data_IF_865972050690
#
_entry.id   IF_865972050690
#
_cell.length_a   1.000
_cell.length_b   1.000
_cell.length_c   1.000
_cell.angle_alpha   90.00
_cell.angle_beta   90.00
_cell.angle_gamma   90.00
#
_symmetry.space_group_name_H-M   'P 1'
#
loop_
_entity.id
_entity.type
_entity.pdbx_description
1 polymer ?
#
# COMPACT_ATOMS: atom_id res chain seq x y z
N UNK A 1 -12.36 5.40 22.16
CA UNK A 1 -11.59 4.48 20.66
C UNK A 1 -10.59 5.79 20.68
N UNK A 2 -9.30 4.60 20.87
CA UNK A 2 -8.24 5.49 21.02
C UNK A 2 -7.06 4.75 19.60
N UNK A 3 -6.12 5.56 18.61
CA UNK A 3 -5.85 4.86 17.61
C UNK A 3 -6.50 5.04 16.26
N UNK A 4 -5.59 4.72 15.01
CA UNK A 4 -5.62 4.58 14.05
C UNK A 4 -6.17 5.43 13.63
N UNK A 5 -5.92 6.85 13.81
CA UNK A 5 -6.72 7.94 13.54
C UNK A 5 -6.15 8.83 12.14
N UNK A 6 -4.98 8.08 11.84
CA UNK A 6 -4.69 8.21 10.18
C UNK A 6 -4.99 7.44 9.13
N UNK A 7 -5.75 6.34 9.85
CA UNK A 7 -6.46 5.62 8.37
C UNK A 7 -7.93 6.14 8.84
N UNK A 8 -8.48 6.43 9.77
CA UNK A 8 -9.92 6.85 10.31
C UNK A 8 -9.58 8.44 9.49
N UNK A 9 -8.87 9.34 8.97
CA UNK A 9 -8.60 10.37 8.39
C UNK A 9 -9.03 10.37 6.84
N UNK A 10 -8.10 8.69 6.50
CA UNK A 10 -8.02 8.42 5.14
C UNK A 10 -9.64 7.83 4.55
N UNK A 11 -9.98 7.03 5.49
CA UNK A 11 -11.93 6.86 5.42
C UNK A 11 -12.21 7.84 5.18
N UNK A 12 -12.89 8.76 6.01
CA UNK A 12 -13.11 10.16 5.70
C UNK A 12 -12.98 10.76 4.22
N UNK A 13 -11.58 10.99 4.17
CA UNK A 13 -11.20 11.34 2.76
C UNK A 13 -11.54 10.39 1.34
N UNK A 14 -11.77 9.05 1.46
CA UNK A 14 -12.24 8.36 0.62
C UNK A 14 -13.96 8.52 0.90
N UNK A 15 -14.79 8.52 1.86
CA UNK A 15 -16.14 9.26 1.85
C UNK A 15 -16.25 10.87 1.04
N UNK A 16 -15.89 11.68 1.41
CA UNK A 16 -15.52 12.69 1.18
C UNK A 16 -15.80 12.63 -0.23
N UNK A 17 -14.86 11.62 -1.00
CA UNK A 17 -14.85 11.22 -2.47
C UNK A 17 -15.82 11.20 -2.80
N UNK A 18 -16.57 10.13 -2.32
CA UNK A 18 -18.03 9.46 -2.46
C UNK A 18 -19.09 10.42 -2.72
N UNK A 19 -18.93 10.84 -1.66
CA UNK A 19 -20.31 12.29 -1.74
C UNK A 19 -19.84 13.24 -2.85
N UNK A 20 -18.60 13.92 -3.15
CA UNK A 20 -18.54 15.11 -3.96
C UNK A 20 -18.04 14.57 -5.25
N UNK A 21 -17.33 13.80 -5.42
CA UNK A 21 -16.91 13.68 -6.85
C UNK A 21 -17.36 13.63 -8.13
N UNK A 22 -18.67 13.54 -7.75
CA UNK A 22 -19.27 13.82 -8.91
C UNK A 22 -19.84 15.40 -9.57
N UNK A 23 -19.66 16.33 -8.77
CA UNK A 23 -19.20 17.53 -9.02
C UNK A 23 -18.16 17.93 -9.79
N UNK A 24 -17.70 16.93 -9.72
CA UNK A 24 -16.05 17.33 -10.51
C UNK A 24 -15.76 16.49 -11.62
N UNK A 25 -17.30 15.82 -11.92
CA UNK A 25 -17.17 14.98 -13.09
C UNK A 25 -16.28 13.74 -13.18
N UNK A 26 -15.99 13.29 -11.65
CA UNK A 26 -16.00 11.88 -11.03
C UNK A 26 -16.54 10.79 -11.02
N UNK A 27 -16.53 9.26 -11.01
CA UNK A 27 -17.91 8.36 -11.19
C UNK A 27 -17.59 7.78 -9.40
N UNK A 28 -18.59 8.52 -8.79
CA UNK A 28 -18.86 7.93 -7.13
C UNK A 28 -18.43 6.46 -6.81
N UNK A 29 -19.20 5.58 -7.81
CA UNK A 29 -19.26 4.33 -7.81
C UNK A 29 -17.69 4.00 -8.46
N UNK A 30 -16.90 4.23 -8.80
CA UNK A 30 -15.79 3.59 -9.47
C UNK A 30 -14.22 3.82 -8.63
N UNK A 31 -14.54 4.20 -7.09
CA UNK A 31 -13.23 4.46 -6.10
C UNK A 31 -12.23 3.58 -6.47
N UNK A 32 -11.29 3.77 -7.00
CA UNK A 32 -9.78 2.97 -6.73
C UNK A 32 -8.97 3.48 -5.41
N UNK A 33 -8.11 2.79 -4.66
CA UNK A 33 -7.64 3.43 -4.02
C UNK A 33 -5.97 2.60 -3.91
N UNK A 34 -5.24 3.06 -3.88
CA UNK A 34 -3.78 3.03 -3.88
C UNK A 34 -2.53 3.42 -3.33
N UNK A 35 -1.69 2.76 -3.16
CA UNK A 35 -0.38 3.22 -1.72
C UNK A 35 0.54 2.14 -2.25
N UNK A 36 2.00 3.24 -2.00
CA UNK A 36 3.23 2.41 -2.16
C UNK A 36 3.73 2.15 -0.46
N UNK A 37 4.63 1.30 -0.42
CA UNK A 37 5.18 1.01 1.16
C UNK A 37 4.32 1.43 2.20
N UNK A 38 4.36 2.22 2.85
CA UNK A 38 3.76 2.48 4.19
C UNK A 38 1.95 2.62 3.52
N UNK A 39 1.98 3.74 2.39
CA UNK A 39 0.38 4.15 2.13
C UNK A 39 0.01 2.42 1.37
N UNK A 40 1.07 2.02 0.74
CA UNK A 40 0.57 -0.15 0.74
C UNK A 40 -0.17 -0.56 1.84
N UNK A 41 0.43 -0.25 3.16
CA UNK A 41 0.22 -0.98 4.59
C UNK A 41 -1.28 -0.54 5.00
N UNK A 42 -1.85 0.99 4.37
CA UNK A 42 -2.91 1.74 4.42
C UNK A 42 -3.88 1.15 3.83
N UNK A 43 -3.58 0.54 2.16
CA UNK A 43 -4.32 0.40 1.27
C UNK A 43 -5.03 -0.99 1.95
N UNK A 44 -4.18 -2.03 2.25
CA UNK A 44 -4.54 -3.20 3.09
C UNK A 44 -5.40 -2.91 4.65
N UNK A 45 -4.91 -2.12 5.39
CA UNK A 45 -5.90 -2.16 6.49
C UNK A 45 -7.43 -1.78 5.91
N UNK A 46 -7.53 -0.73 4.86
CA UNK A 46 -8.75 0.02 4.52
C UNK A 46 -9.46 -1.50 3.94
N UNK A 47 -8.84 -2.13 2.88
CA UNK A 47 -9.39 -3.44 2.41
C UNK A 47 -9.92 -4.32 3.05
N UNK A 48 -9.10 -4.48 4.48
CA UNK A 48 -9.60 -5.30 5.91
C UNK A 48 -10.22 -5.08 6.54
N UNK A 49 -10.72 -3.52 6.24
CA UNK A 49 -11.83 -3.01 7.16
C UNK A 49 -13.44 -2.97 6.86
N UNK A 50 -14.40 -3.59 7.29
CA UNK A 50 -15.69 -3.54 6.89
C UNK A 50 -16.37 -2.35 6.77
N UNK A 51 -15.47 -1.21 7.72
CA UNK A 51 -16.06 0.20 7.53
C UNK A 51 -15.60 0.82 5.73
N UNK A 52 -14.70 0.55 5.59
CA UNK A 52 -14.15 1.37 3.94
C UNK A 52 -14.52 0.78 2.89
N UNK A 53 -14.85 -1.09 3.06
CA UNK A 53 -14.80 -2.00 1.54
C UNK A 53 -15.85 -1.43 0.98
N UNK A 54 -17.05 -1.11 1.52
CA UNK A 54 -17.93 -0.25 0.38
C UNK A 54 -17.91 0.52 -0.47
N UNK A 55 -16.93 1.64 -0.06
CA UNK A 55 -16.67 2.76 -0.85
C UNK A 55 -15.67 2.25 -1.85
N UNK A 56 -14.98 1.00 -1.75
CA UNK A 56 -13.27 0.13 -2.63
C UNK A 56 -13.91 -0.02 -3.79
N UNK A 57 -13.63 -0.19 -5.35
CA UNK A 57 -14.36 -0.74 -6.32
C UNK A 57 -12.72 -1.40 -6.53
N UNK A 58 -11.57 -0.88 -6.50
CA UNK A 58 -10.31 -1.53 -6.94
C UNK A 58 -9.04 -1.06 -6.34
N UNK A 59 -8.16 -1.98 -6.51
CA UNK A 59 -6.77 -1.67 -5.24
C UNK A 59 -5.91 -1.87 -6.10
N UNK A 60 -4.99 -0.98 -5.74
CA UNK A 60 -2.97 -0.99 -6.05
C UNK A 60 -2.45 -1.13 -5.29
N UNK A 61 -1.61 -2.08 -4.93
CA UNK A 61 -1.07 -2.19 -3.61
C UNK A 61 0.79 -2.45 -4.33
N UNK A 62 1.58 -1.34 -3.55
CA UNK A 62 2.41 -1.37 -4.40
C UNK A 62 3.84 -1.52 -3.49
N UNK A 63 4.84 -2.44 -3.30
CA UNK A 63 5.93 -1.99 -2.31
C UNK A 63 5.64 -2.48 -0.93
N UNK A 64 4.74 -3.26 -0.79
CA UNK A 64 4.29 -3.10 0.70
C UNK A 64 2.99 -3.88 0.84
N UNK A 65 2.09 -4.85 0.33
CA UNK A 65 1.83 -5.84 0.27
C UNK A 65 2.12 -7.02 -0.10
N UNK A 66 0.93 -8.01 -0.13
CA UNK A 66 1.05 -9.53 0.15
C UNK A 66 0.08 -10.16 1.03
N UNK A 67 0.49 -11.83 1.30
CA UNK A 67 -0.02 -12.48 2.23
C UNK A 67 1.59 -12.56 2.96
N UNK A 68 1.82 -11.75 4.43
CA UNK A 68 2.08 -12.40 5.61
C UNK A 68 1.98 -13.46 5.96
N UNK A 69 3.39 -13.86 6.60
CA UNK A 69 3.18 -15.84 7.40
C UNK A 69 1.78 -16.02 8.55
N UNK A 70 1.13 -17.15 7.67
CA UNK A 70 0.36 -17.65 8.97
C UNK A 70 0.26 -17.31 10.13
N UNK A 71 -0.44 -16.67 11.09
CA UNK A 71 -0.92 -16.96 12.06
C UNK A 71 0.21 -15.35 12.88
N UNK A 72 0.57 -14.33 12.12
CA UNK A 72 1.19 -12.98 12.25
C UNK A 72 -0.34 -12.65 12.51
N UNK A 73 0.16 -12.18 13.95
CA UNK A 73 -1.21 -11.16 14.97
C UNK A 73 -0.43 -9.91 14.71
N UNK A 74 -1.61 -8.98 14.57
CA UNK A 74 -1.48 -7.51 14.33
C UNK A 74 -1.59 -6.89 16.03
N UNK A 75 -1.07 -5.62 16.47
CA UNK A 75 -0.74 -5.50 17.47
C UNK A 75 -2.26 -4.52 17.93
N UNK A 76 -2.51 -5.39 18.94
CA UNK A 76 -3.83 -5.10 19.56
C UNK A 76 -3.83 -3.87 20.08
N UNK A 77 -5.38 -3.27 20.90
CA UNK A 77 -5.43 -1.74 21.21
C UNK A 77 -4.55 -1.39 22.59
N UNK A 78 -4.76 -2.85 23.37
CA UNK A 78 -4.16 -2.97 24.83
C UNK A 78 -2.63 -2.52 24.67
N UNK A 79 -2.42 -3.20 23.80
CA UNK A 79 -0.60 -3.33 24.01
C UNK A 79 -0.18 -2.27 23.37
N UNK A 80 -1.02 -1.48 22.45
CA UNK A 80 -0.29 -0.43 21.83
C UNK A 80 -0.75 1.62 22.66
N UNK A 81 -1.56 0.90 23.75
CA UNK A 81 -1.70 1.49 24.64
C UNK A 81 -0.85 1.78 25.90
N UNK A 82 -0.37 0.74 26.42
CA UNK A 82 0.77 0.19 27.06
C UNK A 82 1.89 0.85 26.72
N UNK A 83 2.23 0.39 25.57
CA UNK A 83 3.60 0.96 24.56
C UNK A 83 3.49 2.48 24.68
N UNK A 84 2.05 3.01 24.43
CA UNK A 84 2.01 4.68 24.06
C UNK A 84 2.23 4.84 25.72
N UNK A 85 1.72 4.63 27.13
CA UNK A 85 1.87 5.08 27.69
C UNK A 85 3.19 5.10 28.29
N UNK A 86 4.43 3.76 28.06
CA UNK A 86 5.74 3.63 28.35
C UNK A 86 6.37 5.03 27.89
N UNK A 87 6.34 5.22 26.76
CA UNK A 87 6.71 5.86 26.10
C UNK A 87 6.45 7.32 26.45
N UNK A 88 5.08 7.72 26.85
CA UNK A 88 4.92 9.29 27.53
C UNK A 88 5.34 9.61 28.87
N UNK A 89 5.61 8.33 29.79
CA UNK A 89 6.12 8.52 30.79
C UNK A 89 7.34 8.62 30.87
N UNK A 90 8.08 7.88 30.25
CA UNK A 90 9.58 8.11 29.71
C UNK A 90 10.09 9.73 29.61
N UNK A 91 9.79 10.55 29.08
CA UNK A 91 9.44 11.77 28.87
C UNK A 91 8.64 12.98 30.02
N UNK A 92 8.28 11.82 30.95
CA UNK A 92 7.41 12.44 32.27
C UNK A 92 6.20 13.11 31.41
N UNK A 93 5.58 12.64 30.84
CA UNK A 93 4.36 13.40 30.04
C UNK A 93 2.97 12.21 30.52
N UNK A 94 2.18 12.63 30.47
CA UNK A 94 0.33 11.82 30.26
C UNK A 94 0.06 12.21 28.96
N UNK A 95 -0.89 11.44 28.68
CA UNK A 95 -1.28 11.94 27.24
C UNK A 95 -1.91 12.99 27.23
N UNK A 96 -2.32 14.14 27.70
CA UNK A 96 -3.04 15.27 27.50
C UNK A 96 -1.75 15.77 27.35
N UNK A 97 -0.60 15.97 28.37
CA UNK A 97 0.59 16.80 27.83
C UNK A 97 1.17 16.63 26.84
N UNK A 98 1.12 15.16 26.36
CA UNK A 98 2.13 14.76 25.08
C UNK A 98 1.39 15.27 23.53
N UNK A 99 -0.29 15.62 23.80
CA UNK A 99 -0.58 16.20 22.61
C UNK A 99 -0.66 17.66 22.51
N UNK A 100 -0.03 18.61 23.50
CA UNK A 100 0.60 19.65 23.66
C UNK A 100 1.80 19.89 23.05
N UNK A 101 2.81 18.86 22.63
CA UNK A 101 3.61 18.60 22.24
C UNK A 101 3.75 18.92 20.57
N UNK A 102 4.45 19.83 20.59
CA UNK A 102 4.76 20.45 19.02
C UNK A 102 5.38 19.28 17.85
N UNK A 103 4.57 19.22 16.92
CA UNK A 103 4.63 17.76 16.00
C UNK A 103 6.71 17.66 15.86
N UNK A 104 7.53 18.87 15.98
CA UNK A 104 9.03 18.10 15.24
C UNK A 104 9.21 17.75 16.74
N UNK A 105 8.84 18.45 17.79
CA UNK A 105 9.23 18.05 18.93
C UNK A 105 9.30 16.23 19.35
N UNK A 106 7.48 16.01 18.89
CA UNK A 106 7.30 14.34 18.77
C UNK A 106 8.36 13.46 18.33
N UNK A 107 8.22 14.23 16.49
CA UNK A 107 9.31 13.09 16.05
C UNK A 107 10.96 13.22 15.97
N UNK A 108 11.22 14.07 17.20
CA UNK A 108 12.52 13.61 17.72
C UNK A 108 12.40 13.01 18.84
N UNK A 109 11.33 13.30 20.01
CA UNK A 109 10.79 11.73 21.50
C UNK A 109 11.13 10.50 20.05
N UNK A 110 10.33 10.68 19.59
CA UNK A 110 10.58 9.17 18.67
C UNK A 110 11.72 8.74 17.99
N UNK A 111 12.36 9.54 18.03
CA UNK A 111 14.04 9.04 17.34
C UNK A 111 15.02 8.52 18.34
N UNK A 112 14.89 9.10 20.04
CA UNK A 112 15.37 9.62 21.19
C UNK A 112 14.96 8.17 21.69
N UNK A 113 13.96 7.88 21.56
CA UNK A 113 13.22 7.06 22.70
C UNK A 113 13.87 5.04 22.37
N UNK A 114 14.37 4.85 21.18
CA UNK A 114 15.10 3.86 20.81
C UNK A 114 15.92 3.48 21.76
N UNK A 115 16.97 4.72 21.11
CA UNK A 115 18.47 4.69 21.88
C UNK A 115 18.38 4.92 23.15
N UNK A 116 17.37 5.49 24.26
CA UNK A 116 17.74 5.72 25.33
C UNK A 116 17.11 3.96 26.18
N UNK A 117 16.40 3.64 25.55
CA UNK A 117 15.35 2.60 26.14
C UNK A 117 15.55 1.31 24.96
N UNK A 118 16.30 1.10 24.37
CA UNK A 118 15.77 -0.22 23.32
C UNK A 118 14.81 -0.56 22.59
N UNK A 119 13.73 0.41 22.78
CA UNK A 119 12.19 -0.16 22.67
C UNK A 119 11.76 1.12 21.45
N UNK A 120 11.05 0.48 20.94
CA UNK A 120 10.71 1.45 19.62
C UNK A 120 8.82 1.71 19.99
N UNK A 121 8.51 2.78 20.00
CA UNK A 121 6.75 2.83 19.70
C UNK A 121 6.08 2.09 18.12
N UNK A 122 5.79 1.78 18.39
CA UNK A 122 4.94 1.34 16.92
C UNK A 122 3.68 2.40 16.14
N UNK A 123 4.05 3.16 15.32
CA UNK A 123 3.02 3.76 14.57
C UNK A 123 2.78 2.98 13.67
N UNK A 124 2.13 2.45 13.28
CA UNK A 124 1.58 1.21 12.40
C UNK A 124 0.36 0.92 12.93
N UNK A 125 -0.50 0.92 12.29
CA UNK A 125 -1.92 0.23 12.47
C UNK A 125 -2.21 -0.64 13.40
N UNK A 126 -3.56 -1.04 14.17
CA UNK A 126 -3.86 -1.62 15.48
C UNK A 126 -4.89 -2.30 14.88
N UNK A 127 -5.24 -3.15 15.56
CA UNK A 127 -6.41 -3.76 16.17
C UNK A 127 -7.29 -3.58 17.26
N UNK A 128 -8.28 -2.57 16.78
CA UNK A 128 -9.16 -1.53 17.47
C UNK A 128 -10.13 -2.05 17.79
N UNK A 129 -10.80 -3.48 17.11
CA UNK A 129 -12.34 -3.44 17.06
C UNK A 129 -13.39 -2.37 16.82
N UNK A 130 -12.77 -1.27 15.48
CA UNK A 130 -13.37 -0.60 15.38
C UNK A 130 -13.29 -0.34 13.83
N UNK A 131 -12.58 -0.37 13.35
CA UNK A 131 -11.40 0.45 12.12
C UNK A 131 -11.15 -1.27 11.53
N UNK A 132 -10.10 -2.08 12.54
CA UNK A 132 -9.71 -2.59 12.12
C UNK A 132 -9.73 -4.49 13.21
N UNK A 133 -10.11 -5.27 12.67
CA UNK A 133 -10.84 -6.08 13.89
C UNK A 133 -9.54 -7.20 13.62
N UNK A 134 -8.98 -7.72 12.44
CA UNK A 134 -7.77 -8.66 12.14
C UNK A 134 -7.29 -7.84 10.85
N UNK A 135 -5.83 -8.85 10.74
CA UNK A 135 -4.70 -8.44 9.55
C UNK A 135 -5.55 -8.76 8.48
N UNK A 136 -4.94 -7.42 7.40
CA UNK A 136 -5.16 -8.07 5.58
C UNK A 136 -5.36 -9.63 5.42
N UNK A 137 -3.98 -10.38 6.20
CA UNK A 137 -3.25 -11.91 5.65
C UNK A 137 -4.64 -12.60 6.17
N UNK A 138 -4.93 -12.32 7.75
CA UNK A 138 -5.83 -13.03 8.22
C UNK A 138 -7.38 -12.75 7.38
N UNK A 139 -8.04 -11.87 7.14
CA UNK A 139 -9.18 -11.26 6.65
C UNK A 139 -9.33 -11.76 5.57
N UNK A 140 -7.66 -11.94 4.44
CA UNK A 140 -8.09 -12.38 3.05
C UNK A 140 -7.74 -14.31 3.31
N UNK A 141 -7.58 -14.80 4.36
CA UNK A 141 -7.35 -16.19 4.53
C UNK A 141 -8.62 -17.04 4.83
N UNK A 142 -10.00 -15.71 5.63
CA UNK A 142 -11.02 -15.84 5.90
C UNK A 142 -11.99 -15.51 4.86
N UNK A 143 -11.79 -15.64 3.45
CA UNK A 143 -12.58 -15.34 2.21
C UNK A 143 -13.31 -13.73 2.99
N UNK A 144 -13.11 -13.30 3.75
CA UNK A 144 -13.66 -11.59 4.11
C UNK A 144 -13.22 -10.46 3.13
N UNK A 145 -12.13 -10.81 2.07
CA UNK A 145 -12.01 -9.19 1.55
C UNK A 145 -12.66 -9.05 0.39
N UNK A 146 -13.09 -7.85 -0.21
CA UNK A 146 -13.86 -7.62 -0.83
C UNK A 146 -13.39 -8.38 -2.18
N UNK A 147 -14.49 -8.76 -3.55
CA UNK A 147 -14.27 -9.55 -4.50
C UNK A 147 -14.04 -7.89 -5.55
N UNK A 148 -12.81 -7.55 -5.47
CA UNK A 148 -12.59 -6.55 -6.77
C UNK A 148 -11.52 -6.64 -7.30
N UNK A 149 -11.04 -5.66 -8.71
CA UNK A 149 -9.65 -6.24 -9.40
C UNK A 149 -8.72 -5.83 -8.21
N UNK A 150 -7.29 -6.24 -8.19
CA UNK A 150 -6.43 -5.82 -7.16
C UNK A 150 -4.86 -6.03 -8.23
N UNK A 151 -4.04 -4.91 -8.48
CA UNK A 151 -3.02 -4.47 -8.64
C UNK A 151 -2.07 -4.94 -8.01
N UNK A 152 -0.86 -5.45 -7.85
CA UNK A 152 -0.10 -5.92 -6.85
C UNK A 152 1.21 -5.80 -7.39
N UNK A 153 1.92 -5.27 -6.36
CA UNK A 153 3.56 -5.69 -7.22
C UNK A 153 4.62 -4.81 -6.20
N UNK A 154 5.95 -4.87 -6.62
CA UNK A 154 7.10 -4.59 -6.22
C UNK A 154 8.31 -4.09 -7.35
N UNK A 155 9.29 -3.54 -6.51
CA UNK A 155 10.50 -3.35 -6.87
C UNK A 155 11.71 -4.16 -6.77
N UNK A 156 12.98 -4.25 -7.74
CA UNK A 156 13.36 -5.51 -7.41
C UNK A 156 14.37 -5.99 -6.22
N UNK A 157 14.42 -4.26 -5.78
CA UNK A 157 15.41 -4.08 -4.12
C UNK A 157 14.48 -4.40 -3.16
N UNK A 158 13.64 -4.51 -3.16
CA UNK A 158 12.04 -4.89 -2.20
C UNK A 158 12.59 -6.16 -1.57
N UNK A 159 13.08 -7.15 -2.52
CA UNK A 159 14.00 -8.61 -2.78
C UNK A 159 12.63 -9.69 -2.43
N UNK A 160 13.32 -11.00 -2.37
CA UNK A 160 12.25 -12.17 -3.03
C UNK A 160 11.21 -12.42 -1.96
N UNK A 161 10.94 -11.90 -0.86
CA UNK A 161 10.46 -11.98 0.14
C UNK A 161 8.70 -11.43 -0.10
N UNK A 162 9.20 -10.11 -0.72
CA UNK A 162 7.80 -9.50 -1.60
C UNK A 162 7.43 -10.26 -2.57
N UNK A 163 8.10 -11.16 -3.29
CA UNK A 163 8.00 -11.85 -4.48
C UNK A 163 6.30 -13.27 -3.55
N UNK A 164 7.51 -13.70 -3.09
CA UNK A 164 6.61 -14.74 -2.51
C UNK A 164 5.28 -14.50 -1.94
N UNK A 165 5.12 -13.10 -1.04
CA UNK A 165 4.04 -12.79 -0.11
C UNK A 165 2.69 -12.40 -1.26
N UNK A 166 3.34 -11.52 -2.41
CA UNK A 166 2.48 -11.54 -3.68
C UNK A 166 1.89 -12.33 -4.43
N UNK A 167 2.77 -13.51 -4.90
CA UNK A 167 2.54 -14.76 -5.45
C UNK A 167 1.28 -15.43 -4.69
N UNK A 168 1.80 -16.01 -3.57
CA UNK A 168 0.47 -16.71 -2.41
C UNK A 168 -0.65 -15.54 -2.18
N UNK A 169 -0.99 -14.13 -2.35
CA UNK A 169 -1.96 -13.43 -2.37
C UNK A 169 -2.95 -14.08 -3.26
N UNK A 170 -2.18 -13.90 -4.66
CA UNK A 170 -2.62 -14.01 -6.16
C UNK A 170 -3.38 -15.48 -6.39
N UNK A 171 -2.71 -16.57 -5.46
CA UNK A 171 -3.15 -17.82 -5.69
C UNK A 171 -4.06 -18.19 -4.98
N UNK A 172 -4.07 -17.43 -3.69
CA UNK A 172 -5.13 -17.69 -2.62
C UNK A 172 -6.49 -17.16 -3.09
N UNK A 173 -6.59 -16.11 -3.82
CA UNK A 173 -7.46 -14.92 -4.68
C UNK A 173 -8.04 -15.73 -5.48
N UNK A 174 -7.26 -16.45 -6.81
CA UNK A 174 -7.60 -17.68 -7.04
C UNK A 174 -8.66 -19.06 -6.77
N UNK A 175 -7.61 -19.82 -5.29
CA UNK A 175 -7.80 -20.68 -4.91
C UNK A 175 -9.65 -20.23 -4.29
N UNK A 176 -9.69 -19.02 -3.71
CA UNK A 176 -11.20 -18.57 -3.48
C UNK A 176 -12.27 -18.71 -4.40
N UNK A 177 -11.86 -18.64 -5.99
CA UNK A 177 -12.99 -18.48 -6.85
C UNK A 177 -13.25 -16.91 -7.29
N UNK A 178 -12.25 -16.01 -6.57
CA UNK A 178 -12.10 -14.29 -6.99
C UNK A 178 -11.81 -14.45 -8.58
N UNK A 179 -11.55 -13.00 -8.58
CA UNK A 179 -10.92 -12.30 -9.81
C UNK A 179 -9.68 -12.54 -9.69
N UNK A 180 -9.09 -12.49 -10.68
CA UNK A 180 -7.47 -12.98 -11.19
C UNK A 180 -6.72 -11.49 -10.37
N UNK A 181 -5.98 -11.83 -9.85
CA UNK A 181 -4.85 -10.79 -9.42
C UNK A 181 -3.53 -10.05 -10.84
N UNK A 182 -3.67 -8.87 -10.90
CA UNK A 182 -2.66 -8.70 -11.67
C UNK A 182 -1.30 -8.56 -10.90
N UNK A 183 0.09 -8.77 -11.15
CA UNK A 183 0.84 -8.77 -10.05
C UNK A 183 2.30 -8.08 -11.12
N UNK A 184 2.75 -7.13 -10.68
CA UNK A 184 4.48 -7.02 -11.06
C UNK A 184 5.60 -6.81 -10.60
N UNK A 185 6.81 -6.79 -11.74
CA UNK A 185 8.13 -6.48 -10.39
C UNK A 185 8.39 -5.38 -11.46
N UNK A 186 9.02 -4.40 -11.31
CA UNK A 186 9.86 -3.19 -11.88
C UNK A 186 11.23 -3.67 -11.15
N UNK A 187 11.26 -3.36 -12.37
CA UNK A 187 13.12 -4.15 -12.29
C UNK A 187 13.99 -2.94 -13.18
N UNK A 188 13.99 -1.97 -13.69
CA UNK A 188 14.70 -1.01 -14.19
C UNK A 188 15.24 -0.46 -13.22
N UNK A 189 16.88 -0.79 -13.79
CA UNK A 189 18.06 0.07 -12.60
C UNK A 189 18.04 1.22 -13.11
N UNK A 190 17.58 2.52 -12.18
CA UNK A 190 17.73 3.84 -12.42
C UNK A 190 19.44 4.29 -13.13
N UNK A 191 19.18 5.08 -14.10
CA UNK A 191 20.75 5.57 -14.46
C UNK A 191 21.07 7.04 -13.37
N UNK A 192 22.12 7.15 -13.87
CA UNK A 192 23.13 8.32 -13.18
C UNK A 192 23.84 7.53 -11.87
N UNK A 193 23.65 6.47 -11.30
CA UNK A 193 24.51 6.27 -9.87
C UNK A 193 24.09 4.67 -9.92
N UNK A 194 24.21 3.83 -8.73
CA UNK A 194 24.40 2.69 -8.41
C UNK A 194 23.26 1.90 -7.74
N UNK A 195 21.99 3.23 -7.86
CA UNK A 195 20.99 2.73 -6.77
C UNK A 195 19.94 1.23 -7.24
N UNK A 196 19.99 1.12 -8.65
CA UNK A 196 19.31 0.46 -8.99
C UNK A 196 18.24 0.35 -8.90
N UNK A 197 17.01 -0.36 -8.97
CA UNK A 197 15.40 -0.56 -9.00
C UNK A 197 15.15 -0.41 -7.31
N UNK A 198 15.60 0.83 -6.67
CA UNK A 198 15.60 0.78 -4.98
C UNK A 198 14.16 1.63 -4.78
N UNK A 199 13.59 1.08 -3.34
CA UNK A 199 12.31 1.08 -3.26
C UNK A 199 11.20 2.67 -3.14
N UNK A 200 10.40 2.59 -3.91
CA UNK A 200 9.78 3.61 -4.86
C UNK A 200 10.17 4.38 -5.93
N UNK A 201 11.33 3.83 -6.81
CA UNK A 201 11.80 4.02 -8.04
C UNK A 201 10.28 4.28 -8.94
N UNK A 202 9.80 3.49 -8.94
CA UNK A 202 8.99 3.17 -9.89
C UNK A 202 7.87 4.80 -9.90
N UNK A 203 8.06 5.45 -9.36
CA UNK A 203 6.91 6.41 -8.77
C UNK A 203 7.01 7.65 -10.00
N UNK A 204 8.39 7.53 -9.93
CA UNK A 204 8.46 8.55 -10.98
C UNK A 204 7.84 8.20 -12.80
N UNK A 205 8.57 7.37 -12.62
CA UNK A 205 7.77 6.49 -14.14
C UNK A 205 5.95 6.81 -14.28
N UNK A 206 5.12 6.11 -12.82
CA UNK A 206 4.21 5.96 -12.83
C UNK A 206 3.60 7.36 -12.75
N UNK A 207 4.08 8.61 -11.99
CA UNK A 207 3.50 10.09 -12.37
C UNK A 207 3.90 10.72 -13.38
N UNK A 208 4.90 9.98 -14.43
CA UNK A 208 5.28 11.01 -15.43
C UNK A 208 6.55 11.95 -14.90
N UNK A 209 7.32 11.79 -14.19
CA UNK A 209 7.98 12.99 -13.48
C UNK A 209 9.00 12.63 -13.54
N UNK A 210 9.98 11.96 -14.13
CA UNK A 210 10.95 11.37 -14.71
C UNK A 210 11.72 12.87 -14.46
N UNK A 211 11.44 14.08 -15.41
CA UNK A 211 12.51 15.54 -15.77
C UNK A 211 12.43 16.06 -14.45
N UNK A 212 11.70 15.74 -13.41
CA UNK A 212 12.03 16.74 -12.19
C UNK A 212 13.32 15.56 -11.10
N UNK A 213 13.82 14.78 -12.14
CA UNK A 213 14.93 14.14 -11.37
C UNK A 213 16.54 14.36 -12.26
N UNK A 214 17.22 14.63 -10.97
CA UNK A 214 18.62 15.03 -12.03
C UNK A 214 19.14 13.93 -12.47
N UNK A 215 18.55 12.70 -12.84
CA UNK A 215 18.72 11.59 -13.36
C UNK A 215 18.88 11.49 -14.90
N UNK A 216 19.55 11.07 -15.53
CA UNK A 216 20.40 11.20 -16.88
C UNK A 216 19.23 9.96 -17.66
N UNK A 217 17.49 10.56 -17.56
CA UNK A 217 16.86 9.09 -18.10
C UNK A 217 16.82 9.57 -19.53
N UNK A 218 16.77 8.20 -20.40
CA UNK A 218 16.59 8.22 -21.95
C UNK A 218 15.27 8.32 -22.49
N UNK A 219 14.85 8.27 -23.82
CA UNK A 219 13.91 8.06 -24.47
C UNK A 219 13.35 6.80 -24.10
N UNK A 220 13.75 5.98 -23.96
CA UNK A 220 13.35 4.25 -23.77
C UNK A 220 12.46 4.33 -22.37
N UNK A 221 12.85 5.26 -20.90
CA UNK A 221 12.29 5.92 -19.85
C UNK A 221 11.30 6.50 -20.18
N UNK A 222 11.26 7.18 -20.91
CA UNK A 222 9.89 8.01 -21.03
C UNK A 222 9.00 6.95 -21.57
N UNK A 223 9.13 6.10 -22.45
CA UNK A 223 8.11 4.79 -23.12
C UNK A 223 7.75 4.04 -22.21
N UNK A 224 8.86 3.48 -21.49
CA UNK A 224 8.34 2.89 -20.09
C UNK A 224 6.79 3.57 -18.68
N UNK A 225 7.58 5.08 -18.80
CA UNK A 225 6.83 5.83 -18.07
C UNK A 225 5.58 5.63 -18.96
N UNK A 226 5.05 6.14 -19.87
CA UNK A 226 3.95 6.44 -20.96
C UNK A 226 3.29 4.80 -20.49
N UNK A 227 3.61 3.77 -20.59
CA UNK A 227 2.95 2.49 -20.66
C UNK A 227 2.52 2.19 -19.42
N UNK A 228 3.50 2.33 -18.28
CA UNK A 228 2.96 2.25 -16.68
C UNK A 228 1.59 2.86 -16.49
N UNK A 229 1.76 4.49 -17.01
CA UNK A 229 0.53 5.17 -16.80
C UNK A 229 -0.24 5.11 -17.65
N UNK A 230 -0.60 4.40 -18.91
CA UNK A 230 -1.66 3.78 -19.25
C UNK A 230 -2.44 2.27 -18.63
N UNK A 231 -1.28 1.43 -17.74
CA UNK A 231 -1.66 0.68 -17.55
C UNK A 231 -2.34 0.62 -16.69
N UNK A 232 -1.79 1.59 -15.49
CA UNK A 232 -2.52 1.93 -14.14
C UNK A 232 -3.77 2.71 -14.78
N UNK A 233 -3.44 3.56 -15.67
CA UNK A 233 -5.23 4.15 -16.21
C UNK A 233 -5.77 3.26 -16.25
N UNK A 234 -5.73 2.51 -17.22
CA UNK A 234 -6.74 1.18 -17.70
C UNK A 234 -7.59 0.65 -16.35
N UNK A 235 -6.62 -0.11 -15.74
CA UNK A 235 -7.14 -0.67 -14.34
C UNK A 235 -7.63 0.01 -13.39
N UNK A 236 -7.63 1.20 -13.05
CA UNK A 236 -8.16 2.58 -12.60
C UNK A 236 -9.47 2.81 -13.23
N UNK A 237 -10.20 2.49 -14.37
CA UNK A 237 -10.89 3.01 -15.31
C UNK A 237 -12.08 1.65 -15.29
N UNK A 238 -11.42 0.30 -15.84
CA UNK A 238 -12.07 -1.14 -16.12
C UNK A 238 -11.87 -1.93 -15.12
N UNK A 239 -10.85 -2.13 -14.42
CA UNK A 239 -9.97 -3.07 -13.45
C UNK A 239 -9.40 -4.39 -14.29
N UNK A 240 -9.07 -4.06 -15.69
CA UNK A 240 -8.13 -4.95 -16.56
C UNK A 240 -7.06 -3.15 -16.52
N UNK A 241 -5.81 -3.90 -16.97
CA UNK A 241 -4.95 -2.75 -17.19
C UNK A 241 -4.49 -2.87 -18.38
N UNK A 242 -5.36 -3.81 -19.53
CA UNK A 242 -4.42 -3.69 -20.83
C UNK A 242 -5.84 -3.07 -21.74
N UNK A 243 -5.14 -2.47 -22.78
CA UNK A 243 -5.78 -2.07 -24.23
C UNK A 243 -4.49 -2.57 -25.34
N UNK A 244 -5.67 -2.15 -26.71
CA UNK A 244 -4.38 -2.11 -27.66
C UNK A 244 -3.42 -1.81 -28.37
N UNK A 245 -3.20 -0.61 -27.00
CA UNK A 245 -1.98 0.37 -26.96
C UNK A 245 -0.81 0.01 -25.81
N UNK A 246 -0.80 -1.17 -25.00
CA UNK A 246 0.22 -1.61 -24.64
C UNK A 246 0.12 -3.19 -24.93
N UNK A 247 1.77 -3.79 -24.11
CA UNK A 247 2.01 -5.20 -24.23
C UNK A 247 0.95 -6.13 -23.57
N UNK A 248 0.47 -6.77 -23.87
CA UNK A 248 -0.31 -8.19 -22.95
C UNK A 248 0.18 -8.23 -21.37
N UNK A 249 -1.03 -7.82 -20.44
CA UNK A 249 -0.53 -8.40 -18.79
C UNK A 249 -1.39 -9.07 -18.52
N UNK A 250 -1.05 -10.63 -18.07
CA UNK A 250 -1.81 -11.88 -18.21
C UNK A 250 -1.94 -11.68 -16.63
N UNK A 251 -2.91 -11.91 -15.74
CA UNK A 251 -3.13 -11.75 -14.49
C UNK A 251 -2.01 -13.30 -14.25
N UNK A 252 -1.15 -13.30 -12.60
CA UNK A 252 -1.43 -14.19 -11.93
C UNK A 252 -2.33 -15.24 -11.51
N UNK A 253 -1.56 -16.44 -11.98
CA UNK A 253 -2.73 -17.53 -11.64
C UNK A 253 -1.77 -18.69 -11.68
N UNK A 254 -2.58 -20.09 -11.40
CA UNK A 254 -1.86 -21.68 -11.15
C UNK A 254 -1.25 -22.10 -12.40
N UNK A 255 -2.28 -21.55 -13.58
CA UNK A 255 -1.41 -21.88 -15.21
C UNK A 255 -0.43 -20.48 -15.48
N UNK A 256 -0.18 -19.47 -14.88
CA UNK A 256 0.82 -18.56 -15.34
C UNK A 256 0.74 -17.58 -14.19
N UNK A 257 2.22 -18.39 -13.41
CA UNK A 257 2.93 -17.76 -12.31
C UNK A 257 4.18 -16.77 -13.17
N UNK A 258 3.49 -15.96 -13.27
CA UNK A 258 4.70 -14.87 -14.30
C UNK A 258 4.14 -13.81 -13.73
N UNK A 259 4.83 -12.80 -12.59
CA UNK A 259 4.72 -10.94 -12.57
C UNK A 259 5.11 -10.84 -13.86
N UNK A 260 4.34 -9.29 -14.56
CA UNK A 260 4.71 -8.71 -15.57
C UNK A 260 5.98 -7.90 -15.65
N UNK A 261 6.79 -7.90 -16.12
CA UNK A 261 8.17 -7.34 -15.56
C UNK A 261 8.42 -5.94 -16.68
N UNK A 262 8.33 -4.99 -15.62
CA UNK A 262 8.10 -3.42 -15.75
C UNK A 262 9.95 -2.72 -16.12
N UNK A 263 10.49 -2.71 -17.50
CA UNK A 263 11.79 -2.54 -17.69
C UNK A 263 11.63 -1.95 -18.52
N UNK A 264 12.86 -1.13 -19.07
CA UNK A 264 13.20 -0.46 -20.63
C UNK A 264 13.37 -1.79 -21.12
N UNK A 265 13.06 -1.59 -22.60
CA UNK A 265 14.07 -2.64 -23.71
C UNK A 265 15.38 -2.25 -24.26
#
# INVERSE_FOLDING_TARGET
>A
MSGNYGILDQLAAITWVKNNIAAFGGAPNNITIFGQSAGAGSVQTLLASPLAQPYIKKAVIQSGGGLSAPNQQGTSLAAAEESGGAFAAHFGKDIAAMREVEPRALMQMLTDYPAATGQRLSTRPILDDHLSYDTFSNVARADKLPDIPYMIGYVTKDGERQNSAIADFALLREEQGHRPVFTYKFTRELPGDDAGAFHSSELWYLFGTLSRSWRPFVDADYKLSEQMITYWTNFVKTGDPNSSSVPEWRPYVESNRQFKILTTE
#
